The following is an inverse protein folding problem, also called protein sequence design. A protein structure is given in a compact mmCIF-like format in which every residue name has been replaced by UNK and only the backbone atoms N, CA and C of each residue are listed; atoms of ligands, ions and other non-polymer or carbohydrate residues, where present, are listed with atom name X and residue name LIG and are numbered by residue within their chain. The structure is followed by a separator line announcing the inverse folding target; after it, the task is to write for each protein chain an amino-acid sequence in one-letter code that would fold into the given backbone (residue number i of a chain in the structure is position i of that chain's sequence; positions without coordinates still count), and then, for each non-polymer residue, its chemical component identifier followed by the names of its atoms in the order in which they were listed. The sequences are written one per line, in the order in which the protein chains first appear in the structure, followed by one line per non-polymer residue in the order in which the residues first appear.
data_IF_660856291152
#
_entry.id   IF_660856291152
#
_cell.length_a   1.000
_cell.length_b   1.000
_cell.length_c   1.000
_cell.angle_alpha   90.00
_cell.angle_beta   90.00
_cell.angle_gamma   90.00
#
_symmetry.space_group_name_H-M   'P 1'
#
loop_
_entity.id
_entity.type
_entity.pdbx_description
1 polymer ?
#
# COMPACT_ATOMS: atom_id res chain seq x y z
N UNK A 1 7.83 -12.92 9.72
CA UNK A 1 7.11 -12.97 10.74
C UNK A 1 7.33 -11.97 11.84
N UNK A 2 8.53 -11.60 12.38
CA UNK A 2 8.82 -10.71 13.55
C UNK A 2 9.07 -9.29 12.31
N UNK A 3 9.58 -9.27 11.55
CA UNK A 3 9.42 -8.24 11.36
C UNK A 3 8.40 -7.33 10.68
N UNK A 4 7.26 -8.03 10.40
CA UNK A 4 5.99 -7.80 9.93
C UNK A 4 5.08 -7.38 11.32
N UNK A 5 5.45 -8.11 12.13
CA UNK A 5 4.75 -7.76 13.78
C UNK A 5 5.30 -6.54 13.97
N UNK A 6 6.80 -5.93 13.85
CA UNK A 6 7.09 -4.96 14.06
C UNK A 6 6.62 -3.71 12.98
N UNK A 7 6.57 -3.98 12.09
CA UNK A 7 6.53 -3.62 11.07
C UNK A 7 4.80 -2.76 11.20
N UNK A 8 3.76 -3.56 11.77
CA UNK A 8 2.38 -3.51 12.11
C UNK A 8 2.54 -2.37 13.70
N UNK A 9 3.68 -2.44 14.60
CA UNK A 9 3.65 -1.75 15.50
C UNK A 9 4.29 -0.14 15.60
N UNK A 10 4.94 -0.40 14.12
CA UNK A 10 5.21 0.60 14.11
C UNK A 10 3.78 1.70 13.39
N UNK A 11 3.78 1.28 12.30
CA UNK A 11 2.04 1.95 11.43
C UNK A 11 1.24 2.45 12.42
N UNK A 12 0.96 1.09 13.73
CA UNK A 12 -0.07 1.57 14.38
C UNK A 12 0.28 2.93 15.46
N UNK A 13 1.64 3.15 15.60
CA UNK A 13 2.26 3.99 16.63
C UNK A 13 2.19 5.17 15.39
N UNK A 14 2.70 5.70 14.14
CA UNK A 14 2.66 6.25 13.15
C UNK A 14 1.10 6.97 12.88
N UNK A 15 -0.02 6.23 13.00
CA UNK A 15 -1.83 6.15 13.10
C UNK A 15 -1.97 7.61 13.93
N UNK A 16 -1.04 7.15 15.26
CA UNK A 16 -1.05 7.93 16.58
C UNK A 16 -0.84 9.23 16.20
N UNK A 17 0.58 9.42 15.81
CA UNK A 17 1.03 10.51 15.20
C UNK A 17 0.04 11.63 14.50
N UNK A 18 -0.56 10.66 12.96
CA UNK A 18 -0.74 11.53 12.03
C UNK A 18 -2.12 12.29 12.81
N UNK A 19 -2.83 11.43 13.92
CA UNK A 19 -3.76 11.36 14.33
C UNK A 19 -3.67 12.86 15.46
N UNK A 20 -2.57 12.69 16.03
CA UNK A 20 -2.18 14.12 16.95
C UNK A 20 -1.86 14.97 16.50
N UNK A 21 -1.11 15.02 14.93
CA UNK A 21 -0.70 16.18 14.30
C UNK A 21 -1.84 16.81 13.35
N UNK A 22 -3.40 16.39 13.02
CA UNK A 22 -4.09 16.73 12.19
C UNK A 22 -4.02 16.19 10.57
N UNK A 23 -2.77 15.03 10.80
CA UNK A 23 -2.96 14.44 9.29
C UNK A 23 -3.47 13.76 8.56
N UNK A 24 -4.47 13.44 8.02
CA UNK A 24 -5.33 12.74 7.48
C UNK A 24 -5.56 12.08 6.42
N UNK A 25 -3.83 12.17 5.64
CA UNK A 25 -3.46 11.03 4.48
C UNK A 25 -2.20 10.84 4.94
N UNK A 26 -1.72 9.68 4.54
CA UNK A 26 -0.55 8.90 4.73
C UNK A 26 -0.21 8.24 3.12
N UNK A 27 0.78 8.29 2.70
CA UNK A 27 1.25 7.98 1.57
C UNK A 27 2.01 6.52 1.37
N UNK A 28 2.09 5.52 0.83
CA UNK A 28 3.23 4.34 1.23
C UNK A 28 3.38 3.55 -0.03
N UNK A 29 4.20 3.44 0.07
CA UNK A 29 4.78 1.73 -1.06
C UNK A 29 4.84 0.33 -0.04
N UNK A 30 4.58 -0.19 -1.13
CA UNK A 30 5.09 -2.01 -0.62
C UNK A 30 6.15 -2.07 0.05
N UNK A 31 6.14 -3.46 0.86
CA UNK A 31 7.27 -3.95 1.02
C UNK A 31 7.43 -5.48 1.18
N UNK A 32 8.95 -5.73 0.58
CA UNK A 32 8.74 -7.02 0.45
C UNK A 32 9.48 -7.74 -0.52
N UNK A 33 9.82 -8.83 -1.23
CA UNK A 33 10.33 -8.99 -2.56
C UNK A 33 9.62 -9.36 -3.54
N UNK A 34 9.46 -9.35 -4.77
CA UNK A 34 9.02 -10.08 -6.20
C UNK A 34 9.81 -11.44 -6.25
N UNK A 35 10.52 -11.74 -5.55
CA UNK A 35 10.87 -13.03 -5.74
C UNK A 35 9.86 -14.14 -4.96
N UNK A 36 9.30 -13.51 -3.68
CA UNK A 36 7.99 -14.31 -3.00
C UNK A 36 6.72 -13.70 -2.91
N UNK A 37 5.74 -13.56 -3.88
CA UNK A 37 4.98 -12.22 -4.11
C UNK A 37 3.07 -12.96 -3.22
N UNK A 38 3.34 -14.59 -3.47
CA UNK A 38 1.88 -15.02 -2.89
C UNK A 38 2.76 -14.99 -1.28
N UNK A 39 3.78 -14.84 -0.78
CA UNK A 39 3.61 -14.95 0.28
C UNK A 39 3.69 -13.47 1.04
N UNK A 40 4.31 -12.63 0.52
CA UNK A 40 4.33 -11.03 0.47
C UNK A 40 2.88 -11.02 0.67
N UNK A 41 2.07 -10.90 -0.42
CA UNK A 41 0.38 -10.77 -0.53
C UNK A 41 -0.07 -11.37 1.09
N UNK A 42 0.00 -12.66 1.33
CA UNK A 42 -0.59 -13.07 2.18
C UNK A 42 0.04 -12.15 2.97
N UNK A 43 0.94 -11.75 3.63
CA UNK A 43 1.70 -11.18 5.03
C UNK A 43 1.01 -9.90 4.78
N UNK A 44 0.58 -9.46 3.76
CA UNK A 44 0.22 -7.90 3.90
C UNK A 44 -1.25 -8.47 3.79
N UNK A 45 -2.32 -8.98 3.37
CA UNK A 45 -3.42 -8.96 4.22
C UNK A 45 -3.90 -9.29 5.15
N UNK A 46 -2.73 -9.91 6.29
CA UNK A 46 -2.97 -10.17 7.33
C UNK A 46 -2.24 -9.04 8.53
N UNK A 47 -1.77 -8.24 7.82
CA UNK A 47 -1.28 -6.40 8.22
C UNK A 47 -2.37 -5.95 8.07
N UNK A 48 -2.70 -5.84 6.96
CA UNK A 48 -4.20 -4.90 7.33
C UNK A 48 -5.48 -5.43 7.60
N UNK A 49 -5.78 -6.42 8.03
CA UNK A 49 -6.29 -7.06 8.92
C UNK A 49 -5.97 -6.63 10.63
N UNK A 50 -5.28 -6.09 10.91
CA UNK A 50 -4.64 -5.47 12.13
C UNK A 50 -4.78 -4.29 11.98
N UNK A 51 -4.54 -3.36 10.74
CA UNK A 51 -4.60 -1.91 10.73
C UNK A 51 -5.82 -1.37 9.91
N UNK A 52 -6.48 -1.98 9.38
CA UNK A 52 -7.79 -0.96 8.60
C UNK A 52 -8.85 -0.78 9.54
N UNK A 53 -9.07 -1.40 10.21
CA UNK A 53 -10.08 -0.97 11.43
C UNK A 53 -9.60 -0.10 12.47
N UNK A 54 -8.19 0.44 12.78
CA UNK A 54 -7.62 1.39 13.06
C UNK A 54 -7.64 2.68 12.13
N UNK A 55 -7.57 2.37 11.17
CA UNK A 55 -7.49 3.69 9.77
C UNK A 55 -8.92 3.79 9.95
N UNK A 56 -10.19 2.85 9.76
CA UNK A 56 -11.59 3.59 9.34
C UNK A 56 -11.91 4.44 10.58
N UNK A 57 -11.65 3.60 12.29
CA UNK A 57 -12.00 4.62 12.98
C UNK A 57 -11.21 5.73 13.19
N UNK A 58 -10.59 6.24 13.24
CA UNK A 58 -9.31 7.11 12.93
C UNK A 58 -10.03 8.33 11.72
N UNK A 59 -10.76 7.75 11.11
CA UNK A 59 -10.46 8.75 9.19
C UNK A 59 -9.40 8.69 8.82
N UNK A 60 -8.51 8.38 9.08
CA UNK A 60 -6.75 8.01 7.95
C UNK A 60 -7.29 7.47 6.64
N UNK A 61 -7.15 8.70 5.66
CA UNK A 61 -7.12 7.78 4.41
C UNK A 61 -5.26 7.54 4.08
N UNK A 62 -5.13 6.21 3.85
CA UNK A 62 -3.62 5.65 3.30
C UNK A 62 -4.33 5.46 2.06
N UNK A 63 -2.86 6.05 0.99
CA UNK A 63 -2.78 5.75 -0.38
C UNK A 63 -1.47 4.91 -0.96
N UNK A 64 -1.38 4.03 -1.34
CA UNK A 64 -0.79 3.00 -1.34
C UNK A 64 -0.41 2.93 -2.92
N UNK A 65 0.98 2.66 -3.22
CA UNK A 65 1.57 2.91 -4.39
C UNK A 65 1.91 1.47 -4.97
N UNK A 66 2.57 1.35 -6.33
CA UNK A 66 3.39 -0.01 -6.75
C UNK A 66 4.34 0.90 -6.66
N UNK A 67 5.72 0.17 -6.59
CA UNK A 67 6.73 0.62 -6.68
C UNK A 67 8.09 -0.55 -7.26
N UNK A 68 9.25 -0.21 -7.69
CA UNK A 68 10.07 -1.18 -8.26
C UNK A 68 10.72 -1.68 -7.10
N UNK A 69 11.12 -3.29 -7.17
CA UNK A 69 11.22 -4.19 -6.33
C UNK A 69 10.42 -4.38 -4.92
N UNK A 70 9.03 -3.91 -5.55
CA UNK A 70 8.33 -4.56 -4.21
C UNK A 70 7.55 -5.70 -4.30
N UNK A 71 7.02 -6.21 -3.48
CA UNK A 71 6.09 -7.80 -3.78
C UNK A 71 5.13 -7.45 -5.06
N UNK A 72 4.86 -6.37 -5.22
CA UNK A 72 3.86 -6.11 -6.08
C UNK A 72 4.18 -4.92 -6.94
N UNK A 73 4.53 -5.22 -7.64
CA UNK A 73 4.89 -4.19 -8.66
C UNK A 73 4.42 -3.17 -9.82
N UNK A 74 3.41 -3.73 -10.70
CA UNK A 74 2.52 -3.79 -11.82
C UNK A 74 1.09 -2.81 -10.63
N UNK A 75 0.95 -1.74 -11.43
CA UNK A 75 -0.66 -0.69 -11.30
C UNK A 75 -1.41 -0.89 -11.18
N UNK A 76 -2.02 -2.24 -11.68
CA UNK A 76 -3.34 -2.58 -12.09
C UNK A 76 -3.27 -3.78 -11.00
N UNK A 77 -2.46 -4.64 -10.81
CA UNK A 77 -2.30 -5.66 -9.81
C UNK A 77 -2.37 -5.22 -8.45
N UNK A 78 -1.74 -3.63 -8.08
CA UNK A 78 -2.08 -3.35 -6.53
C UNK A 78 -2.80 -2.68 -6.61
N UNK A 79 -3.62 -1.82 -7.35
CA UNK A 79 -5.19 -1.45 -7.61
C UNK A 79 -6.28 -2.48 -7.25
N UNK A 80 -5.88 -3.59 -7.83
CA UNK A 80 -7.00 -5.13 -7.74
C UNK A 80 -6.92 -5.11 -6.25
N UNK A 81 -5.09 -5.15 -5.29
CA UNK A 81 -5.28 -5.58 -4.22
C UNK A 81 -5.58 -4.74 -3.26
N UNK A 82 -5.31 -3.48 -3.17
CA UNK A 82 -6.30 -2.53 -2.53
C UNK A 82 -7.86 -2.55 -2.53
N UNK A 83 -8.49 -2.47 -3.89
CA UNK A 83 -9.60 -2.35 -3.93
C UNK A 83 -10.47 -3.62 -3.14
N UNK A 84 -9.52 -4.82 -3.30
CA UNK A 84 -10.14 -6.09 -2.05
C UNK A 84 -10.53 -5.64 -1.17
N UNK A 85 -9.72 -4.52 -0.29
CA UNK A 85 -10.23 -4.40 1.37
C UNK A 85 -11.70 -3.81 1.28
N UNK A 86 -12.16 -3.18 0.42
CA UNK A 86 -13.14 -2.62 0.00
C UNK A 86 -13.43 -1.58 1.08
N UNK A 87 -12.59 -0.52 1.30
CA UNK A 87 -12.86 0.23 2.23
C UNK A 87 -12.20 1.50 1.37
N UNK A 88 -13.29 2.63 1.99
CA UNK A 88 -13.26 4.08 1.17
C UNK A 88 -11.78 4.73 1.93
N UNK A 89 -11.28 4.01 3.29
CA UNK A 89 -10.42 4.99 3.69
C UNK A 89 -8.53 3.81 2.59
N UNK A 90 -8.81 3.51 1.88
CA UNK A 90 -7.27 3.06 0.78
C UNK A 90 -7.62 2.94 0.14
N UNK A 91 -6.84 3.78 -0.84
CA UNK A 91 -7.06 3.95 -2.02
C UNK A 91 -5.10 3.68 -2.86
N UNK A 92 -5.53 3.98 -4.01
CA UNK A 92 -3.86 3.79 -4.97
C UNK A 92 -3.68 5.19 -5.36
N UNK A 93 -2.33 5.08 -5.04
CA UNK A 93 -1.98 6.77 -5.74
C UNK A 93 -0.90 5.97 -6.67
N UNK A 94 -1.65 6.72 -8.19
CA UNK A 94 -0.69 6.88 -9.52
C UNK A 94 0.77 7.64 -9.77
N UNK A 95 1.75 6.46 -9.50
CA UNK A 95 3.32 6.96 -9.82
C UNK A 95 3.21 6.66 -11.05
N UNK A 96 3.26 8.27 -12.17
CA UNK A 96 3.67 8.04 -13.59
C UNK A 96 5.52 7.37 -13.64
N UNK A 97 6.21 8.06 -12.95
CA UNK A 97 7.75 7.25 -13.31
C UNK A 97 7.84 6.14 -12.82
N UNK A 98 6.35 5.55 -11.92
CA UNK A 98 7.19 3.89 -11.64
C UNK A 98 6.44 3.35 -12.90
N UNK A 99 4.85 3.48 -13.18
CA UNK A 99 4.26 3.22 -14.40
C UNK A 99 5.41 3.04 -15.78
N UNK A 100 6.10 4.27 -15.96
CA UNK A 100 7.13 4.50 -17.11
C UNK A 100 7.98 2.82 -17.18
N UNK A 101 8.72 2.95 -15.81
CA UNK A 101 9.89 2.50 -15.29
C UNK A 101 9.53 0.71 -16.39
N UNK A 102 8.16 0.61 -15.70
CA UNK A 102 7.52 -1.29 -15.71
C UNK A 102 7.11 -1.19 -17.56
N UNK A 103 6.56 0.26 -17.89
CA UNK A 103 6.26 0.20 -19.52
C UNK A 103 7.54 0.10 -20.17
N UNK A 104 8.93 -0.03 -19.80
CA UNK A 104 9.81 -0.32 -20.66
C UNK A 104 10.43 1.07 -21.26
N UNK A 105 9.75 2.06 -21.08
CA UNK A 105 9.88 3.57 -21.80
C UNK A 105 8.90 3.42 -22.88
N UNK A 106 8.03 2.67 -23.48
CA UNK A 106 7.12 2.77 -24.32
C UNK A 106 6.25 4.26 -24.22
N UNK A 107 5.90 4.59 -23.17
CA UNK A 107 4.98 5.40 -23.13
C UNK A 107 3.56 5.54 -23.15
N UNK A 108 3.39 4.30 -22.93
CA UNK A 108 1.67 3.31 -23.08
C UNK A 108 1.20 3.85 -21.78
N UNK A 109 1.26 4.20 -20.70
CA UNK A 109 1.02 4.19 -19.02
C UNK A 109 -0.34 4.61 -19.39
N UNK A 110 -0.91 3.60 -19.50
CA UNK A 110 -2.37 3.96 -18.93
C UNK A 110 -2.81 4.22 -17.53
N UNK A 111 -3.23 4.98 -16.99
CA UNK A 111 -4.12 5.24 -15.55
C UNK A 111 -5.54 3.93 -15.67
N UNK A 112 -5.07 2.80 -14.53
CA UNK A 112 -6.09 1.99 -14.86
C UNK A 112 -7.20 3.05 -13.22
N UNK A 113 -8.34 3.45 -13.93
CA UNK A 113 -9.91 4.04 -12.82
C UNK A 113 -10.25 2.97 -12.59
#
# INVERSE_FOLDING_TARGET
IKTRRAAVTNWKRMIEIAVDMGVQVINTELSGTPDEPEICEEMWYRSMEELLPIVEREGIRIEIQSHPWDFCELNDETVDMVQSLRSDNVTYLYSAPHGFFYDKGQGDVVPTT
#
